data_IF_810008200986
#
_entry.id   IF_810008200986
#
_cell.length_a   1.000
_cell.length_b   1.000
_cell.length_c   1.000
_cell.angle_alpha   90.00
_cell.angle_beta   90.00
_cell.angle_gamma   90.00
#
_symmetry.space_group_name_H-M   'P 1'
#
loop_
_entity.id
_entity.type
_entity.pdbx_description
1 polymer ?
#
# COMPACT_ATOMS: atom_id res chain seq x y z
N UNK A 1 61.85 72.28 -5.84
CA UNK A 1 62.35 71.76 -7.22
C UNK A 1 62.77 70.01 -6.69
N UNK A 2 62.12 69.06 -7.41
CA UNK A 2 62.57 67.76 -7.29
C UNK A 2 61.60 66.98 -6.09
N UNK A 3 60.57 66.30 -6.37
CA UNK A 3 60.42 64.74 -6.84
C UNK A 3 61.02 63.76 -6.14
N UNK A 4 59.79 62.67 -5.76
CA UNK A 4 60.21 61.36 -5.64
C UNK A 4 58.86 60.60 -5.24
N UNK A 5 58.26 60.23 -6.00
CA UNK A 5 57.24 59.13 -6.18
C UNK A 5 57.18 57.62 -5.17
N UNK A 6 56.06 57.68 -4.33
CA UNK A 6 55.88 56.20 -3.69
C UNK A 6 55.64 55.16 -4.26
N UNK A 7 55.84 53.93 -4.41
CA UNK A 7 55.08 53.24 -5.32
C UNK A 7 54.54 52.39 -4.37
N UNK A 8 52.90 52.09 -4.58
CA UNK A 8 51.91 51.07 -3.98
C UNK A 8 51.96 49.41 -4.50
N UNK A 9 52.22 48.82 -4.19
CA UNK A 9 52.21 47.04 -4.78
C UNK A 9 50.38 47.15 -4.40
N UNK A 10 49.37 47.08 -5.55
CA UNK A 10 47.96 46.78 -4.81
C UNK A 10 47.55 45.08 -5.14
N UNK A 11 47.09 44.74 -3.88
CA UNK A 11 46.58 43.29 -4.21
C UNK A 11 45.42 43.06 -4.11
N UNK A 12 44.88 42.97 -5.25
CA UNK A 12 43.64 42.76 -5.56
C UNK A 12 42.57 41.73 -5.13
N UNK A 13 41.76 41.73 -4.76
CA UNK A 13 41.17 40.43 -4.06
C UNK A 13 39.37 40.81 -5.06
N UNK A 14 39.56 39.71 -6.21
CA UNK A 14 38.39 39.62 -6.49
C UNK A 14 37.48 38.78 -5.72
N UNK A 15 36.49 39.65 -5.37
CA UNK A 15 34.62 38.87 -4.62
C UNK A 15 34.26 38.67 -6.14
N UNK A 16 33.90 37.10 -5.58
CA UNK A 16 33.16 36.34 -6.59
C UNK A 16 32.11 36.41 -5.93
N UNK A 17 30.80 37.38 -6.41
CA UNK A 17 29.19 37.57 -6.12
C UNK A 17 28.59 36.49 -6.36
N UNK A 18 28.03 35.25 -5.84
CA UNK A 18 27.46 34.03 -7.19
C UNK A 18 25.59 34.92 -6.49
N UNK A 19 25.27 35.31 -7.66
CA UNK A 19 24.05 35.75 -7.85
C UNK A 19 23.07 34.90 -7.81
N UNK A 20 22.22 33.84 -6.40
CA UNK A 20 21.58 33.28 -6.40
C UNK A 20 20.21 34.21 -7.58
N UNK A 21 19.84 34.01 -8.28
CA UNK A 21 18.81 34.13 -8.77
C UNK A 21 17.55 33.04 -8.44
N UNK A 22 16.51 33.48 -7.30
CA UNK A 22 15.43 32.62 -6.90
C UNK A 22 14.47 33.27 -7.98
N UNK A 23 14.26 32.41 -8.92
CA UNK A 23 12.73 32.19 -9.90
C UNK A 23 12.04 31.30 -8.11
N UNK A 24 10.99 32.45 -7.92
CA UNK A 24 9.93 32.34 -7.01
C UNK A 24 8.95 32.18 -8.56
N UNK A 25 8.11 30.69 -8.88
CA UNK A 25 7.33 30.18 -9.82
C UNK A 25 6.14 31.34 -8.77
N UNK A 26 5.26 31.83 -9.29
CA UNK A 26 3.88 32.53 -8.48
C UNK A 26 3.19 31.34 -8.11
N UNK A 27 2.94 31.16 -6.88
CA UNK A 27 2.49 30.46 -6.04
C UNK A 27 1.08 29.64 -6.81
N UNK A 28 1.78 28.50 -7.47
CA UNK A 28 0.93 27.55 -7.50
C UNK A 28 0.06 26.66 -6.55
N UNK A 29 -1.24 27.32 -6.07
CA UNK A 29 -2.06 27.11 -5.20
C UNK A 29 -2.16 25.11 -5.18
N UNK A 30 -1.41 24.34 -4.06
CA UNK A 30 -1.95 22.94 -4.02
C UNK A 30 -2.97 22.87 -4.93
N UNK A 31 -3.52 21.61 -5.55
CA UNK A 31 -4.31 21.40 -6.07
C UNK A 31 -5.00 21.19 -4.74
N UNK A 32 -6.54 22.00 -4.72
CA UNK A 32 -7.31 21.51 -3.63
C UNK A 32 -7.83 20.25 -4.08
N UNK A 33 -7.13 19.27 -3.39
CA UNK A 33 -8.28 17.69 -3.60
C UNK A 33 -8.92 18.11 -2.85
N UNK A 34 -9.75 17.86 -3.38
CA UNK A 34 -11.46 17.73 -3.59
C UNK A 34 -11.52 16.21 -2.60
N UNK A 35 -11.40 16.22 -1.26
CA UNK A 35 -12.14 15.00 -0.42
C UNK A 35 -13.50 14.86 -0.95
N UNK A 36 -13.80 14.61 -1.72
CA UNK A 36 -15.40 14.22 -1.83
C UNK A 36 -14.68 12.50 -0.63
N UNK A 37 -14.85 12.81 0.85
CA UNK A 37 -15.37 11.80 1.52
C UNK A 37 -16.29 10.79 0.39
N UNK A 38 -16.45 10.15 -0.19
CA UNK A 38 -17.57 9.17 -0.89
C UNK A 38 -18.30 8.95 0.12
N UNK A 39 -18.99 9.28 0.03
CA UNK A 39 -20.19 8.82 1.56
C UNK A 39 -20.84 7.69 0.58
N UNK A 40 -20.03 6.23 1.01
CA UNK A 40 -20.34 5.19 0.99
C UNK A 40 -22.25 4.94 0.92
N UNK A 41 -23.16 4.77 -0.05
CA UNK A 41 -24.41 5.32 0.00
C UNK A 41 -24.92 4.06 0.66
N UNK A 42 -25.88 3.25 0.40
CA UNK A 42 -26.45 1.82 1.42
C UNK A 42 -25.52 0.70 0.65
N UNK A 43 -25.04 0.66 1.79
CA UNK A 43 -23.89 -0.84 1.41
C UNK A 43 -24.90 -2.38 1.70
N UNK A 44 -26.14 -2.13 1.55
CA UNK A 44 -26.89 -3.51 2.16
C UNK A 44 -26.27 -4.45 1.30
N UNK A 45 -26.24 -4.16 0.00
CA UNK A 45 -26.01 -5.07 -0.69
C UNK A 45 -24.59 -5.80 -0.68
N UNK A 46 -23.66 -5.20 -0.60
CA UNK A 46 -22.22 -5.87 -0.39
C UNK A 46 -22.29 -6.50 1.18
N UNK A 47 -23.18 -6.20 2.19
CA UNK A 47 -22.95 -6.69 3.66
C UNK A 47 -23.87 -7.81 3.04
N UNK A 48 -24.89 -8.28 1.92
CA UNK A 48 -25.70 -9.57 1.86
C UNK A 48 -24.57 -10.66 1.59
N UNK A 49 -24.24 -9.94 0.57
CA UNK A 49 -22.73 -10.90 -0.22
C UNK A 49 -21.99 -11.29 0.57
N UNK A 50 -20.99 -10.18 1.31
CA UNK A 50 -19.80 -10.43 2.09
C UNK A 50 -19.92 -11.34 3.45
N UNK A 51 -21.79 -11.34 3.95
CA UNK A 51 -22.20 -12.12 4.73
C UNK A 51 -22.18 -13.95 3.79
N UNK A 52 -22.97 -13.79 3.50
CA UNK A 52 -22.61 -15.11 2.41
C UNK A 52 -21.08 -15.46 2.03
N UNK A 53 -20.10 -15.02 1.21
CA UNK A 53 -18.91 -15.32 1.49
C UNK A 53 -18.13 -15.73 2.99
N UNK A 54 -18.49 -15.19 3.79
CA UNK A 54 -18.19 -15.67 5.06
C UNK A 54 -18.81 -16.84 5.78
N UNK A 55 -20.13 -16.74 5.58
CA UNK A 55 -20.82 -18.19 5.72
C UNK A 55 -20.50 -19.28 5.42
N UNK A 56 -20.08 -19.31 4.23
CA UNK A 56 -19.44 -20.70 3.46
C UNK A 56 -18.00 -20.51 3.60
N UNK A 57 -17.19 -19.82 4.38
CA UNK A 57 -16.03 -19.89 4.49
C UNK A 57 -15.69 -20.14 5.71
N UNK A 58 -16.82 -19.61 6.88
CA UNK A 58 -16.67 -20.46 8.29
C UNK A 58 -17.02 -22.12 8.57
N UNK A 59 -17.38 -22.63 7.44
CA UNK A 59 -18.03 -24.10 7.37
C UNK A 59 -16.68 -24.95 6.75
N UNK A 60 -15.55 -24.17 6.08
CA UNK A 60 -14.10 -24.66 5.91
C UNK A 60 -13.64 -25.17 7.43
N UNK A 61 -13.47 -26.44 7.26
CA UNK A 61 -13.18 -26.56 9.12
C UNK A 61 -11.47 -26.34 8.46
N UNK A 62 -10.64 -25.14 9.21
CA UNK A 62 -9.27 -24.59 9.39
C UNK A 62 -8.69 -25.38 10.46
N UNK A 63 -9.27 -26.23 11.56
CA UNK A 63 -9.07 -25.91 13.15
C UNK A 63 -7.28 -26.73 13.30
N UNK A 64 -6.51 -25.77 13.76
CA UNK A 64 -5.23 -26.15 13.81
C UNK A 64 -4.85 -26.37 15.46
N UNK A 65 -4.47 -27.60 15.57
CA UNK A 65 -3.97 -29.14 14.48
C UNK A 65 -5.49 -29.70 14.43
N UNK A 66 -5.00 -30.47 13.01
CA UNK A 66 -3.66 -30.51 12.19
C UNK A 66 -3.95 -29.08 11.14
N UNK A 67 -4.89 -28.44 10.70
CA UNK A 67 -5.03 -27.50 9.97
C UNK A 67 -5.68 -28.06 8.71
N UNK A 68 -5.84 -27.64 7.71
CA UNK A 68 -6.52 -28.01 6.41
C UNK A 68 -6.57 -26.21 5.48
N UNK A 69 -5.46 -25.38 5.70
CA UNK A 69 -5.73 -23.88 5.30
C UNK A 69 -5.83 -23.71 4.07
N UNK A 70 -5.52 -24.84 3.27
CA UNK A 70 -5.52 -24.95 1.42
C UNK A 70 -6.96 -24.93 0.73
N UNK A 71 -7.99 -25.60 1.78
CA UNK A 71 -9.08 -25.44 1.56
C UNK A 71 -10.19 -24.31 1.86
N UNK A 72 -9.49 -23.48 2.42
CA UNK A 72 -10.19 -22.23 2.61
C UNK A 72 -9.36 -20.93 1.48
N UNK A 73 -7.70 -21.04 1.19
CA UNK A 73 -7.16 -20.57 0.33
C UNK A 73 -7.82 -20.71 -1.18
N UNK A 74 -8.13 -21.70 -1.50
CA UNK A 74 -8.86 -22.31 -2.68
C UNK A 74 -10.44 -21.96 -3.03
N UNK A 75 -10.85 -21.88 -1.81
CA UNK A 75 -12.46 -20.93 -1.89
C UNK A 75 -11.99 -19.41 -1.85
N UNK A 76 -11.17 -18.84 -1.14
CA UNK A 76 -10.95 -17.28 -1.59
C UNK A 76 -10.11 -16.83 -2.75
N UNK A 77 -9.16 -17.99 -3.66
CA UNK A 77 -8.96 -17.67 -4.88
C UNK A 77 -10.14 -17.72 -5.61
N UNK A 78 -10.52 -18.54 -5.53
CA UNK A 78 -12.37 -18.53 -6.48
C UNK A 78 -13.10 -17.73 -6.42
N UNK A 79 -13.16 -16.90 -5.09
CA UNK A 79 -14.03 -15.26 -5.08
C UNK A 79 -13.17 -14.43 -5.92
N UNK A 80 -11.85 -14.50 -5.62
CA UNK A 80 -10.38 -13.09 -6.25
C UNK A 80 -10.69 -13.34 -7.63
N UNK A 81 -10.91 -14.66 -8.27
CA UNK A 81 -11.02 -15.01 -9.54
C UNK A 81 -11.91 -14.73 -10.46
N UNK A 82 -13.47 -14.85 -9.80
CA UNK A 82 -15.00 -13.86 -10.08
C UNK A 82 -14.95 -12.80 -10.40
N UNK A 83 -14.13 -12.11 -9.45
CA UNK A 83 -13.60 -10.53 -9.53
C UNK A 83 -12.50 -10.20 -10.13
N UNK A 84 -11.78 -10.95 -10.83
CA UNK A 84 -10.82 -10.71 -12.27
C UNK A 84 -9.36 -10.69 -11.11
N UNK A 85 -9.55 -10.70 -9.71
CA UNK A 85 -7.95 -10.42 -9.16
C UNK A 85 -7.26 -11.54 -9.22
N UNK A 86 -6.13 -11.31 -10.05
CA UNK A 86 -5.10 -12.41 -10.10
C UNK A 86 -4.65 -12.91 -8.26
N UNK A 87 -4.44 -14.26 -7.91
CA UNK A 87 -4.08 -14.66 -6.65
C UNK A 87 -3.28 -16.27 -6.86
N UNK A 88 -2.27 -16.15 -6.16
CA UNK A 88 -1.21 -17.30 -6.00
C UNK A 88 -1.49 -17.95 -5.03
N UNK A 89 -1.25 -19.46 -4.80
CA UNK A 89 -1.50 -20.32 -3.60
C UNK A 89 0.20 -20.37 -3.46
N UNK A 90 0.35 -20.65 -2.31
CA UNK A 90 1.68 -20.67 -1.57
C UNK A 90 2.00 -22.06 -1.00
N UNK A 91 2.35 -23.40 -1.26
CA UNK A 91 1.74 -24.34 -0.47
C UNK A 91 3.21 -24.16 0.47
N UNK A 92 2.70 -24.67 2.26
CA UNK A 92 3.43 -24.25 2.96
C UNK A 92 4.22 -25.96 4.27
N UNK A 93 2.48 -26.74 4.02
CA UNK A 93 2.95 -28.09 4.05
C UNK A 93 1.58 -28.83 3.93
N UNK A 94 1.74 -30.24 3.77
CA UNK A 94 0.36 -30.74 3.16
C UNK A 94 -0.97 -30.39 3.61
N UNK A 95 -1.95 -29.69 2.52
CA UNK A 95 -3.67 -29.24 2.91
C UNK A 95 -3.08 -28.08 3.42
N UNK A 96 -2.08 -27.74 3.89
CA UNK A 96 -1.35 -26.20 4.41
C UNK A 96 -1.23 -25.26 2.89
N UNK A 97 -1.71 -24.19 2.69
CA UNK A 97 -1.74 -23.22 1.60
C UNK A 97 -1.39 -21.63 2.43
N UNK A 98 -0.80 -20.66 2.24
CA UNK A 98 -1.38 -18.84 1.83
C UNK A 98 -1.61 -18.94 0.98
N UNK A 99 -2.30 -17.53 0.86
CA UNK A 99 -2.59 -17.26 -0.22
C UNK A 99 -2.10 -15.72 -0.62
N UNK A 100 -2.07 -15.50 -1.76
CA UNK A 100 -1.55 -13.85 -1.98
C UNK A 100 -1.98 -13.49 -3.10
N UNK A 101 -2.66 -11.93 -3.21
CA UNK A 101 -3.23 -11.57 -4.16
C UNK A 101 -2.69 -9.68 -4.49
N UNK A 102 -2.82 -9.42 -5.26
CA UNK A 102 -2.16 -8.23 -5.42
C UNK A 102 -3.51 -7.00 -6.82
N UNK A 103 -4.18 -6.60 -6.55
CA UNK A 103 -5.15 -6.13 -7.28
C UNK A 103 -3.97 -4.09 -7.41
N UNK A 104 -4.34 -3.77 -8.35
CA UNK A 104 -3.07 -2.54 -8.84
C UNK A 104 -3.87 -1.49 -8.81
N UNK A 105 -3.82 -0.28 -9.23
CA UNK A 105 -4.47 0.79 -8.75
C UNK A 105 -4.13 1.14 -10.32
N UNK A 106 -2.95 1.11 -10.84
CA UNK A 106 -2.43 1.46 -12.58
C UNK A 106 -1.56 0.81 -13.28
N UNK A 107 -1.33 0.82 -14.63
CA UNK A 107 -0.39 0.18 -15.23
C UNK A 107 0.83 0.16 -14.84
N UNK A 108 1.45 1.65 -13.84
CA UNK A 108 2.52 1.72 -13.27
C UNK A 108 2.38 2.15 -11.98
N UNK A 109 1.87 1.35 -11.22
CA UNK A 109 1.59 1.15 -9.27
C UNK A 109 2.81 1.94 -8.75
N UNK A 110 2.70 2.76 -8.08
CA UNK A 110 3.56 3.54 -6.71
C UNK A 110 4.57 2.46 -5.80
N UNK A 111 4.93 1.70 -5.09
CA UNK A 111 5.22 0.83 -4.67
C UNK A 111 5.31 1.35 -2.74
N UNK A 112 5.74 2.64 -3.42
CA UNK A 112 5.52 3.15 -1.77
C UNK A 112 4.14 3.49 -1.28
N UNK A 113 2.94 3.63 -1.80
CA UNK A 113 1.86 3.67 -1.37
C UNK A 113 1.24 2.60 -1.17
N UNK A 114 1.85 1.33 -1.61
CA UNK A 114 1.05 0.10 -1.06
C UNK A 114 0.36 -0.31 -0.02
N UNK A 115 -0.76 -0.41 0.02
CA UNK A 115 -1.91 -0.94 1.41
C UNK A 115 -1.79 -3.09 1.49
N UNK A 116 -0.87 -3.15 2.14
CA UNK A 116 -1.20 -4.80 2.77
C UNK A 116 -2.16 -5.01 3.71
N UNK A 117 -3.07 -5.77 3.01
CA UNK A 117 -3.67 -6.56 4.10
C UNK A 117 -3.19 -8.16 4.49
N UNK A 118 -3.11 -7.99 5.42
CA UNK A 118 -2.94 -9.64 6.14
C UNK A 118 -3.52 -9.90 7.04
N UNK A 119 -4.14 -11.32 7.21
CA UNK A 119 -4.91 -12.07 7.62
C UNK A 119 -4.58 -13.54 7.63
N UNK A 120 -4.93 -14.67 8.73
CA UNK A 120 -4.96 -15.77 8.91
C UNK A 120 -6.23 -16.35 8.34
N UNK A 121 -6.01 -17.83 7.91
CA UNK A 121 -6.95 -18.54 7.79
C UNK A 121 -7.51 -19.65 8.78
N UNK A 122 -6.46 -20.02 9.70
CA UNK A 122 -6.54 -20.70 11.21
C UNK A 122 -7.42 -20.60 12.38
N UNK A 123 -7.76 -21.36 12.94
CA UNK A 123 -8.72 -21.07 14.09
C UNK A 123 -8.60 -22.48 14.95
N UNK A 124 -8.45 -22.10 16.03
CA UNK A 124 -8.12 -23.30 17.26
C UNK A 124 -9.54 -24.24 17.36
N UNK A 125 -8.88 -25.26 17.82
CA UNK A 125 -10.66 -26.22 18.46
C UNK A 125 -11.16 -25.65 19.35
N UNK A 126 -12.05 -26.68 18.77
CA UNK A 126 -13.67 -25.99 20.07
C UNK A 126 -14.59 -27.28 20.83
N UNK A 127 -14.68 -27.26 22.09
CA UNK A 127 -16.18 -27.81 23.02
C UNK A 127 -17.37 -27.50 22.20
N UNK A 128 -17.34 -28.50 21.49
CA UNK A 128 -18.66 -28.38 21.06
C UNK A 128 -19.70 -28.75 21.86
N UNK A 129 -19.98 -29.26 23.15
CA UNK A 129 -20.83 -29.22 24.03
C UNK A 129 -21.09 -28.24 24.89
N UNK A 130 -20.08 -27.01 24.48
CA UNK A 130 -20.04 -25.84 25.30
C UNK A 130 -20.54 -24.33 24.57
N UNK A 131 -21.17 -24.69 23.49
CA UNK A 131 -21.58 -23.74 22.44
C UNK A 131 -22.92 -23.49 22.43
#
# INVERSE_FOLDING_TARGET
>A
MRSARKSVLGTLWLALFVVSASAQVPGMAPPTATQTSGQLGDTSALAREATGWLTELIKINTTNPPGNEEAAAKYIAGILQKEGIKSELLPLQPGRSALVARLTSSAFPDPSKALLLVAHMDVVGVERAKW
#
